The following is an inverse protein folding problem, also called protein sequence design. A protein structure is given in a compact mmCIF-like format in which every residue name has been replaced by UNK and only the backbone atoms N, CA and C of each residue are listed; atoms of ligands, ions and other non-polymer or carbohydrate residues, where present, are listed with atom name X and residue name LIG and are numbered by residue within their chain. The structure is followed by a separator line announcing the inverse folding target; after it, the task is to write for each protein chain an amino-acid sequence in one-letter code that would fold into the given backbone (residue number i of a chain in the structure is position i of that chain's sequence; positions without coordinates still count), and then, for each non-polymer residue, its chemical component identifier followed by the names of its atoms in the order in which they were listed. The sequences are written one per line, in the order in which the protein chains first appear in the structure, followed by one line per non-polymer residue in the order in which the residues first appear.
data_IF_511457315344
#
_entry.id   IF_511457315344
#
_cell.length_a   1.000
_cell.length_b   1.000
_cell.length_c   1.000
_cell.angle_alpha   90.00
_cell.angle_beta   90.00
_cell.angle_gamma   90.00
#
_symmetry.space_group_name_H-M   'P 1'
#
loop_
_entity.id
_entity.type
_entity.pdbx_description
1 polymer ?
#
# COMPACT_ATOMS: atom_id res chain seq x y z
N UNK A 1 14.20 18.80 -0.70
CA UNK A 1 13.79 17.53 -1.69
C UNK A 1 14.32 16.64 -2.40
N UNK A 2 14.50 15.21 -1.72
CA UNK A 2 15.41 14.58 -1.95
C UNK A 2 14.98 13.57 -2.90
N UNK A 3 15.68 12.82 -4.08
CA UNK A 3 15.34 12.23 -5.09
C UNK A 3 16.61 11.20 -4.97
N UNK A 4 15.89 9.79 -5.24
CA UNK A 4 17.07 8.16 -5.29
C UNK A 4 16.44 7.77 -6.06
N UNK A 5 17.52 7.14 -6.80
CA UNK A 5 17.20 5.99 -7.50
C UNK A 5 17.79 4.94 -7.05
N UNK A 6 16.84 4.18 -7.36
CA UNK A 6 17.43 2.81 -6.97
C UNK A 6 16.68 1.63 -7.57
N UNK A 7 17.31 0.42 -7.96
CA UNK A 7 16.58 -0.63 -8.34
C UNK A 7 16.26 -1.59 -7.55
N UNK A 8 14.98 -1.96 -7.13
CA UNK A 8 14.45 -3.18 -6.00
C UNK A 8 14.64 -4.51 -6.98
N UNK A 9 15.76 -5.54 -6.53
CA UNK A 9 15.34 -6.66 -6.88
C UNK A 9 15.97 -7.00 -8.19
N UNK A 10 17.00 -5.98 -8.80
CA UNK A 10 17.56 -6.07 -10.49
C UNK A 10 16.28 -5.16 -11.18
N UNK A 11 15.18 -4.65 -10.25
CA UNK A 11 14.12 -4.21 -11.09
C UNK A 11 14.06 -2.46 -11.14
N UNK A 12 13.95 -1.79 -12.09
CA UNK A 12 13.69 -0.37 -11.86
C UNK A 12 12.15 0.34 -11.35
N UNK A 13 11.58 -0.57 -11.27
CA UNK A 13 10.03 -0.68 -11.39
C UNK A 13 9.80 -0.16 -9.35
N UNK A 14 9.97 0.53 -9.21
CA UNK A 14 9.94 0.86 -7.53
C UNK A 14 8.02 0.55 -7.39
N UNK A 15 7.50 0.90 -7.69
CA UNK A 15 6.18 1.39 -7.34
C UNK A 15 5.67 -0.33 -7.26
N UNK A 16 6.25 -1.31 -8.07
CA UNK A 16 5.56 -2.65 -8.14
C UNK A 16 5.50 -2.95 -6.72
N UNK A 17 6.62 -2.73 -6.24
CA UNK A 17 7.58 -3.40 -4.35
C UNK A 17 7.19 -3.01 -3.62
N UNK A 18 7.06 -1.05 -3.30
CA UNK A 18 6.58 0.00 -2.33
C UNK A 18 5.55 0.57 -2.75
N UNK A 19 5.21 0.71 -1.29
CA UNK A 19 4.16 1.83 -1.05
C UNK A 19 4.34 2.62 -0.14
N UNK A 20 3.56 3.48 -0.34
CA UNK A 20 4.05 4.89 1.28
C UNK A 20 2.67 6.03 0.97
N UNK A 21 2.98 6.70 2.67
CA UNK A 21 2.22 7.13 2.68
C UNK A 21 3.36 8.33 3.81
N UNK A 22 2.59 9.13 4.23
CA UNK A 22 3.29 10.05 5.15
C UNK A 22 3.60 9.97 6.18
N UNK A 23 3.74 8.46 6.69
CA UNK A 23 4.48 8.16 8.39
C UNK A 23 4.85 6.77 7.53
N UNK A 24 4.60 5.54 6.74
CA UNK A 24 4.52 4.19 6.79
C UNK A 24 4.92 3.95 5.47
N UNK A 25 6.42 3.44 5.30
CA UNK A 25 6.75 2.95 3.67
C UNK A 25 6.34 1.44 4.00
N UNK A 26 5.52 0.43 2.94
CA UNK A 26 5.80 -0.97 2.96
C UNK A 26 6.91 -1.56 2.05
N UNK A 27 7.45 -2.24 2.14
CA UNK A 27 8.52 -2.85 1.23
C UNK A 27 8.61 -4.34 1.50
N UNK A 28 9.06 -5.05 0.40
CA UNK A 28 9.20 -6.66 0.49
C UNK A 28 10.34 -7.07 1.45
N UNK A 29 10.40 -8.15 1.64
CA UNK A 29 11.59 -8.66 2.85
C UNK A 29 12.38 -9.09 1.61
N UNK A 30 14.09 -8.67 1.53
CA UNK A 30 15.15 -8.99 1.36
C UNK A 30 15.43 -8.21 0.52
N UNK A 31 15.24 -6.53 0.42
CA UNK A 31 16.29 -5.43 0.34
C UNK A 31 17.16 -5.05 1.08
N UNK A 32 18.04 -4.70 0.82
CA UNK A 32 19.36 -4.59 1.63
C UNK A 32 19.19 -3.21 2.76
N UNK A 33 19.84 -3.63 4.12
CA UNK A 33 19.56 -2.86 4.95
C UNK A 33 20.14 -0.92 4.46
N UNK A 34 21.05 -1.14 4.05
CA UNK A 34 21.44 0.50 3.17
C UNK A 34 20.76 0.94 2.33
N UNK A 35 20.00 0.42 1.52
CA UNK A 35 18.62 0.85 0.96
C UNK A 35 17.49 1.08 1.62
N UNK A 36 17.28 0.36 2.92
CA UNK A 36 16.44 0.65 3.81
C UNK A 36 16.40 2.07 4.59
N UNK A 37 16.90 1.99 4.66
CA UNK A 37 17.93 3.34 5.20
C UNK A 37 17.72 4.73 4.57
N UNK A 38 18.27 4.73 3.52
CA UNK A 38 18.44 4.89 2.32
C UNK A 38 16.84 5.65 1.95
N UNK A 39 16.27 4.93 1.71
CA UNK A 39 14.55 5.08 1.60
C UNK A 39 14.11 5.78 2.76
N UNK A 40 13.85 4.99 3.61
CA UNK A 40 13.70 5.81 4.95
C UNK A 40 14.00 7.31 5.44
N UNK A 41 15.98 7.63 4.67
CA UNK A 41 15.74 9.08 4.85
C UNK A 41 15.24 10.03 4.06
N UNK A 42 15.32 9.53 2.62
CA UNK A 42 14.45 10.07 1.49
C UNK A 42 13.10 10.39 1.92
N UNK A 43 12.38 9.71 2.11
CA UNK A 43 10.44 9.77 2.49
C UNK A 43 10.32 10.26 3.84
N UNK A 44 11.66 10.07 4.86
CA UNK A 44 11.25 10.61 6.17
C UNK A 44 10.21 9.93 6.99
N UNK A 45 9.87 8.75 6.23
CA UNK A 45 8.88 7.83 7.17
C UNK A 45 9.22 6.11 7.92
N UNK A 46 8.59 5.60 8.56
CA UNK A 46 9.38 3.98 8.92
C UNK A 46 9.01 3.50 7.83
N UNK A 47 9.86 2.43 7.83
CA UNK A 47 9.99 1.51 6.56
C UNK A 47 9.81 0.03 7.45
N UNK A 48 8.85 -0.36 7.08
CA UNK A 48 8.45 -1.84 7.12
C UNK A 48 8.51 -2.99 6.20
N UNK A 49 8.83 -4.16 6.63
CA UNK A 49 9.33 -5.27 5.48
C UNK A 49 7.77 -6.22 5.77
N UNK A 50 7.15 -6.00 4.68
CA UNK A 50 5.85 -7.18 4.68
C UNK A 50 5.96 -7.76 3.69
N UNK A 51 4.90 -8.82 3.25
CA UNK A 51 4.30 -9.55 2.41
C UNK A 51 3.13 -9.12 2.39
N UNK A 52 2.06 -9.91 0.96
CA UNK A 52 0.61 -10.01 1.18
C UNK A 52 0.42 -11.21 0.47
N UNK A 53 -0.06 -12.26 0.90
CA UNK A 53 0.17 -13.73 0.01
C UNK A 53 0.88 -13.98 -0.24
N UNK A 54 1.99 -13.82 0.60
CA UNK A 54 3.89 -14.51 0.50
C UNK A 54 4.53 -13.65 -0.65
N UNK A 55 3.42 -12.99 -1.39
CA UNK A 55 3.88 -12.13 -2.53
C UNK A 55 5.15 -10.92 -2.16
N UNK A 56 6.13 -10.06 -2.78
CA UNK A 56 6.85 -9.29 -2.76
C UNK A 56 6.14 -7.93 -3.17
N UNK A 57 5.55 -8.13 -4.57
CA UNK A 57 4.99 -6.59 -5.06
C UNK A 57 3.95 -6.44 -4.19
N UNK A 58 4.16 -5.81 -3.17
CA UNK A 58 3.71 -5.44 -1.95
C UNK A 58 2.81 -3.43 -2.68
N UNK A 59 3.83 -3.19 -3.79
CA UNK A 59 3.04 -1.73 -4.13
C UNK A 59 1.71 -2.34 -4.94
N UNK A 60 1.68 -3.22 -5.68
CA UNK A 60 0.44 -3.97 -6.54
C UNK A 60 -0.43 -4.27 -5.60
N UNK A 61 -0.08 -4.57 -4.40
CA UNK A 61 -1.61 -5.28 -3.78
C UNK A 61 -1.51 -4.37 -2.22
N UNK A 62 -1.29 -3.54 -2.33
CA UNK A 62 -1.81 -2.48 -1.36
C UNK A 62 -2.04 -0.63 -2.01
N UNK A 63 -2.98 -0.05 -1.49
CA UNK A 63 -3.02 1.29 -1.65
C UNK A 63 -3.47 2.02 -0.36
N UNK A 64 -2.40 2.79 -0.31
CA UNK A 64 -2.91 3.66 1.21
C UNK A 64 -2.63 5.27 1.47
N UNK A 65 -3.23 5.91 2.24
CA UNK A 65 -3.05 7.21 2.62
C UNK A 65 -2.71 7.27 3.51
N UNK A 66 -2.55 8.50 4.12
CA UNK A 66 -2.77 9.03 5.85
C UNK A 66 -3.65 8.74 6.97
N UNK A 67 -4.91 8.05 5.97
CA UNK A 67 -5.92 7.88 6.98
C UNK A 67 -6.05 6.19 6.93
N UNK A 68 -5.60 5.18 5.91
CA UNK A 68 -5.46 3.88 6.13
C UNK A 68 -4.94 3.64 5.04
N UNK A 69 -4.87 1.48 4.91
CA UNK A 69 -4.40 1.12 4.02
C UNK A 69 -5.58 -0.14 3.65
N UNK A 70 -5.88 -0.28 1.89
CA UNK A 70 -6.32 -1.25 1.58
C UNK A 70 -5.71 -2.13 1.06
N UNK A 71 -5.67 -3.68 1.26
CA UNK A 71 -4.72 -4.84 1.25
C UNK A 71 -5.65 -5.87 0.13
N UNK A 72 -4.86 -6.19 -0.33
CA UNK A 72 -5.74 -7.67 -1.36
C UNK A 72 -5.89 -8.77 -0.85
N UNK A 73 -7.45 -9.88 -0.81
CA UNK A 73 -7.48 -10.49 -0.15
C UNK A 73 -6.85 -11.53 -0.36
N UNK A 74 -5.61 -11.98 -1.02
CA UNK A 74 -4.85 -13.11 -0.84
C UNK A 74 -4.09 -13.02 0.34
N UNK A 75 -3.94 -11.89 1.11
CA UNK A 75 -3.33 -11.60 2.57
C UNK A 75 -3.54 -12.65 3.38
N UNK A 76 -2.82 -13.94 3.98
CA UNK A 76 -3.02 -14.22 4.78
C UNK A 76 -3.66 -14.02 6.23
N UNK A 77 -3.50 -14.65 6.86
CA UNK A 77 -4.64 -14.52 8.34
C UNK A 77 -3.00 -13.65 9.14
N UNK A 78 -2.02 -14.68 9.04
CA UNK A 78 -0.62 -14.16 9.66
C UNK A 78 0.29 -13.18 9.32
N UNK A 79 -0.23 -12.06 7.83
CA UNK A 79 -0.08 -10.96 8.06
C UNK A 79 -0.70 -10.35 7.69
N UNK A 80 -1.95 -10.58 8.23
CA UNK A 80 -2.99 -9.51 8.28
C UNK A 80 -2.58 -9.28 10.23
N UNK A 81 -2.46 -10.11 10.86
CA UNK A 81 -1.87 -9.87 12.15
C UNK A 81 -0.77 -8.66 12.05
N UNK A 82 -0.21 -8.97 11.44
CA UNK A 82 1.25 -8.40 11.47
C UNK A 82 0.71 -6.49 10.69
N UNK A 83 -0.19 -6.40 9.94
CA UNK A 83 -0.91 -5.51 9.37
C UNK A 83 -1.70 -4.22 10.45
N UNK A 84 -2.61 -5.32 11.44
CA UNK A 84 -3.32 -4.66 12.40
C UNK A 84 -2.23 -3.98 13.18
N UNK A 85 -1.24 -4.67 13.70
CA UNK A 85 -0.38 -3.72 14.02
C UNK A 85 0.22 -2.74 13.92
N UNK A 86 0.52 -2.88 12.75
CA UNK A 86 1.52 -1.49 12.15
C UNK A 86 0.19 -0.55 11.94
N UNK A 87 -0.66 -0.74 11.50
CA UNK A 87 -1.94 0.20 11.20
C UNK A 87 -2.18 0.52 12.69
N UNK A 88 -2.55 -0.31 13.73
CA UNK A 88 -2.24 0.65 15.20
C UNK A 88 -1.24 1.02 15.84
N UNK A 89 -0.46 1.02 15.30
CA UNK A 89 1.03 1.70 15.43
C UNK A 89 1.17 3.71 14.79
N UNK A 90 0.54 3.19 14.40
CA UNK A 90 0.48 4.38 12.81
C UNK A 90 -0.78 5.52 13.20
N UNK A 91 -1.38 4.68 13.46
CA UNK A 91 -3.34 5.37 13.67
C UNK A 91 -4.02 5.18 12.69
N UNK A 92 -4.20 4.22 11.81
CA UNK A 92 -4.09 4.00 10.01
C UNK A 92 -5.14 2.71 10.55
N UNK A 93 -6.26 3.08 9.42
CA UNK A 93 -7.49 1.93 9.28
C UNK A 93 -6.81 0.89 8.52
N UNK A 94 -7.25 -0.06 8.65
CA UNK A 94 -7.02 -1.56 7.61
C UNK A 94 -7.92 -1.65 6.71
N UNK A 95 -7.70 -2.04 5.87
CA UNK A 95 -9.14 -2.93 4.83
C UNK A 95 -8.97 -3.91 4.20
N UNK A 96 -9.57 -5.44 4.32
CA UNK A 96 -9.37 -6.04 2.77
C UNK A 96 -10.18 -6.17 2.19
N UNK A 97 -10.00 -5.51 0.89
CA UNK A 97 -10.39 -5.61 -0.42
C UNK A 97 -10.94 -6.79 -0.83
N UNK A 98 -11.85 -7.61 -0.71
CA UNK A 98 -12.68 -9.04 -1.39
C UNK A 98 -13.42 -8.46 -3.21
N UNK A 99 -12.34 -8.55 -4.06
CA UNK A 99 -13.07 -8.45 -5.48
C UNK A 99 -12.44 -9.16 -6.35
N UNK A 100 -12.96 -9.62 -7.26
CA UNK A 100 -12.15 -10.39 -8.78
C UNK A 100 -10.99 -9.23 -8.71
N UNK A 101 -10.93 -8.18 -8.58
CA UNK A 101 -9.78 -7.82 -9.25
C UNK A 101 -9.11 -6.90 -8.13
N UNK A 102 -8.35 -7.94 -7.57
CA UNK A 102 -7.52 -7.59 -6.41
C UNK A 102 -6.44 -6.97 -6.19
N UNK A 103 -5.87 -7.00 -7.37
CA UNK A 103 -4.33 -6.18 -7.41
C UNK A 103 -4.61 -4.69 -7.03
N UNK A 104 -5.08 -4.16 -5.58
CA UNK A 104 -5.50 -3.23 -5.19
C UNK A 104 -4.31 -1.56 -5.62
N UNK A 105 -2.77 -1.64 -5.19
CA UNK A 105 -2.27 -0.99 -5.68
C UNK A 105 -2.56 -0.49 -7.33
N UNK A 106 -2.60 -1.58 -7.87
CA UNK A 106 -3.61 -0.91 -9.77
C UNK A 106 -4.68 -0.61 -9.81
N UNK A 107 -5.73 -0.46 -8.83
CA UNK A 107 -7.25 -0.41 -8.97
C UNK A 107 -7.49 0.92 -8.34
N UNK A 108 -6.61 1.53 -7.60
CA UNK A 108 -6.26 2.57 -6.63
C UNK A 108 -5.67 3.58 -7.03
N UNK A 109 -5.45 5.26 -7.06
CA UNK A 109 -4.58 6.25 -6.98
C UNK A 109 -5.67 6.94 -6.10
N UNK A 110 -4.89 7.21 -4.67
CA UNK A 110 -5.54 7.69 -3.69
C UNK A 110 -4.23 8.70 -2.87
N UNK A 111 -5.08 9.82 -2.37
CA UNK A 111 -4.28 10.69 -1.67
C UNK A 111 -4.94 10.96 -0.10
N UNK A 112 -4.60 12.24 0.48
CA UNK A 112 -5.36 12.51 1.53
C UNK A 112 -6.47 13.11 1.49
N UNK A 113 -6.80 13.61 0.13
CA UNK A 113 -8.19 14.78 -0.18
C UNK A 113 -8.87 13.90 -1.59
N UNK A 114 -8.71 13.17 -1.69
CA UNK A 114 -9.51 11.86 -3.12
C UNK A 114 -8.44 11.08 -3.58
N UNK A 115 -9.23 10.36 -4.63
CA UNK A 115 -8.96 9.65 -5.52
C UNK A 115 -9.86 9.21 -6.49
N UNK A 116 -8.97 8.25 -7.47
CA UNK A 116 -9.61 7.40 -8.50
C UNK A 116 -9.30 6.01 -8.22
N UNK A 117 -10.46 4.85 -8.75
CA UNK A 117 -10.59 3.87 -8.44
C UNK A 117 -10.98 2.76 -10.28
N UNK A 118 -10.61 2.08 -10.37
CA UNK A 118 -11.01 1.23 -11.28
C UNK A 118 -12.27 0.98 -11.60
N UNK A 119 -12.88 1.50 -13.02
CA UNK A 119 -14.61 1.49 -13.13
C UNK A 119 -15.38 0.16 -13.06
N UNK A 120 -14.69 -1.15 -13.30
CA UNK A 120 -14.80 -2.23 -12.77
C UNK A 120 -15.29 -2.99 -11.36
N UNK A 121 -14.66 -1.70 -10.36
CA UNK A 121 -14.63 -2.60 -8.99
C UNK A 121 -16.33 -2.34 -8.43
N UNK A 122 -16.72 -3.21 -8.16
CA UNK A 122 -18.43 -3.23 -7.27
C UNK A 122 -18.39 -2.26 -6.20
N UNK A 123 -20.08 -1.48 -6.20
CA UNK A 123 -20.14 -0.31 -5.73
C UNK A 123 -19.46 -0.84 -3.63
N UNK A 124 -20.04 -1.69 -3.35
CA UNK A 124 -19.50 -2.02 -2.15
C UNK A 124 -17.93 -1.85 -1.79
N UNK A 125 -17.11 -2.46 -2.41
CA UNK A 125 -15.58 -2.60 -2.79
C UNK A 125 -15.51 -0.65 -2.79
N UNK A 126 -15.88 0.14 -3.17
CA UNK A 126 -15.43 1.61 -3.15
C UNK A 126 -16.47 2.12 -2.05
N UNK A 127 -17.36 1.55 -1.61
CA UNK A 127 -17.67 2.17 -0.49
C UNK A 127 -17.14 1.86 1.00
N UNK A 128 -16.19 0.56 0.94
CA UNK A 128 -15.40 0.03 2.24
C UNK A 128 -14.15 0.71 1.75
N UNK A 129 -13.73 0.98 1.20
CA UNK A 129 -12.28 2.28 0.11
C UNK A 129 -12.38 3.36 0.77
N UNK A 130 -13.57 3.79 0.67
CA UNK A 130 -13.86 5.05 1.04
C UNK A 130 -14.05 5.19 2.53
N UNK A 131 -14.54 4.64 3.06
CA UNK A 131 -14.75 4.16 4.40
C UNK A 131 -13.39 3.89 5.36
N UNK A 132 -12.38 3.06 4.83
CA UNK A 132 -10.82 3.14 5.35
C UNK A 132 -10.37 4.20 5.22
N UNK A 133 -10.09 5.16 4.04
CA UNK A 133 -9.18 6.09 3.49
C UNK A 133 -9.97 7.08 3.67
N UNK A 134 -11.23 7.45 4.06
CA UNK A 134 -11.63 8.69 4.76
C UNK A 134 -11.76 9.80 3.46
N UNK A 135 -11.55 9.59 2.17
CA UNK A 135 -12.14 10.32 1.21
C UNK A 135 -12.91 10.01 0.19
N UNK A 136 -13.32 10.80 -0.45
CA UNK A 136 -13.85 10.30 -2.01
C UNK A 136 -13.03 9.41 -3.02
N UNK A 137 -13.97 8.55 -3.59
CA UNK A 137 -12.82 7.90 -4.29
C UNK A 137 -14.31 7.99 -5.79
N UNK A 138 -13.45 8.33 -6.92
CA UNK A 138 -14.09 8.61 -8.05
C UNK A 138 -14.25 6.98 -9.06
N UNK A 139 -14.86 6.60 -9.83
CA UNK A 139 -14.69 5.29 -10.83
C UNK A 139 -14.22 6.30 -11.94
N UNK A 140 -12.63 5.54 -12.33
CA UNK A 140 -12.46 6.44 -13.80
C UNK A 140 -12.16 5.02 -14.69
N UNK A 141 -11.95 5.19 -16.01
CA UNK A 141 -11.07 4.05 -16.82
C UNK A 141 -9.99 4.36 -17.39
#
# INVERSE_FOLDING_TARGET
MALLQRDLFNSPYAGVFCTTNDVLTLIPPGIPKDDIEAISGALGTTVEPVTIGGSRVVGTLVAMNSQGLLVSNIVTSREIGKLEKLASDFNLRLGVISDRSNAIGNNFLVNDNGGFCNERLGAQTRELAQEILGVEITPKS
#
